data_IF_726509183302
#
_entry.id   IF_726509183302
#
_cell.length_a   1.000
_cell.length_b   1.000
_cell.length_c   1.000
_cell.angle_alpha   90.00
_cell.angle_beta   90.00
_cell.angle_gamma   90.00
#
_symmetry.space_group_name_H-M   'P 1'
#
loop_
_entity.id
_entity.type
_entity.pdbx_description
1 polymer ?
#
# COMPACT_ATOMS: atom_id res chain seq x y z
N UNK A 1 -10.78 -29.93 -1.73
CA UNK A 1 -10.09 -28.84 -0.89
C UNK A 1 -10.79 -27.42 -1.53
N UNK A 2 -12.39 -27.90 -2.27
CA UNK A 2 -12.99 -26.81 -2.98
C UNK A 2 -14.44 -26.39 -2.10
N UNK A 3 -14.36 -26.85 -1.12
CA UNK A 3 -15.91 -26.87 -0.03
C UNK A 3 -15.71 -25.36 0.96
N UNK A 4 -14.63 -25.51 1.44
CA UNK A 4 -14.45 -24.16 2.20
C UNK A 4 -14.52 -22.44 2.24
N UNK A 5 -14.38 -22.70 0.74
CA UNK A 5 -14.29 -21.20 0.19
C UNK A 5 -15.84 -20.73 -0.19
N UNK A 6 -16.69 -21.57 -0.28
CA UNK A 6 -18.45 -21.29 -0.23
C UNK A 6 -18.91 -20.33 1.01
N UNK A 7 -18.99 -21.21 2.11
CA UNK A 7 -19.26 -20.73 3.38
C UNK A 7 -18.81 -19.75 3.71
N UNK A 8 -17.60 -19.27 3.38
CA UNK A 8 -16.82 -17.83 3.95
C UNK A 8 -17.35 -16.43 2.85
N UNK A 9 -17.72 -16.81 1.35
CA UNK A 9 -18.60 -15.76 0.48
C UNK A 9 -19.46 -15.59 1.30
N UNK A 10 -20.68 -16.60 1.17
CA UNK A 10 -21.97 -16.68 1.56
C UNK A 10 -22.02 -15.95 3.29
N UNK A 11 -21.54 -16.05 3.75
CA UNK A 11 -21.14 -15.33 5.43
C UNK A 11 -21.27 -13.48 4.91
N UNK A 12 -20.36 -13.55 4.19
CA UNK A 12 -19.87 -12.03 4.05
C UNK A 12 -21.14 -11.31 3.35
N UNK A 13 -22.14 -12.06 2.21
CA UNK A 13 -23.08 -11.42 1.46
C UNK A 13 -24.56 -11.38 2.68
N UNK A 14 -24.43 -11.99 3.34
CA UNK A 14 -25.60 -11.97 3.89
C UNK A 14 -25.73 -10.96 5.04
N UNK A 15 -24.10 -10.91 5.70
CA UNK A 15 -24.21 -9.96 6.46
C UNK A 15 -24.08 -8.26 6.00
N UNK A 16 -23.67 -8.26 4.77
CA UNK A 16 -23.98 -7.35 3.61
C UNK A 16 -24.97 -6.65 3.82
N UNK A 17 -25.83 -7.88 3.09
CA UNK A 17 -27.47 -8.09 3.20
C UNK A 17 -28.13 -7.30 4.42
N UNK A 18 -28.11 -8.11 5.23
CA UNK A 18 -28.12 -7.76 6.98
C UNK A 18 -27.59 -6.28 7.66
N UNK A 19 -27.03 -5.43 6.95
CA UNK A 19 -26.17 -4.29 6.83
C UNK A 19 -27.00 -3.09 6.23
N UNK A 20 -27.82 -3.72 5.17
CA UNK A 20 -28.34 -2.78 4.06
C UNK A 20 -29.93 -2.94 4.80
N UNK A 21 -30.29 -3.52 5.37
CA UNK A 21 -31.70 -3.80 5.29
C UNK A 21 -31.98 -3.56 7.70
N UNK A 22 -32.05 -2.62 8.29
CA UNK A 22 -32.22 -2.19 9.85
C UNK A 22 -33.45 -2.01 9.53
N UNK A 23 -34.17 -3.07 10.45
CA UNK A 23 -35.26 -2.37 10.45
C UNK A 23 -35.97 -1.00 11.52
N UNK A 24 -36.43 -0.32 10.94
CA UNK A 24 -36.03 1.62 12.23
C UNK A 24 -36.45 1.91 13.49
N UNK A 25 -36.20 0.56 13.84
CA UNK A 25 -37.00 0.03 14.98
C UNK A 25 -35.82 -0.66 16.79
N UNK A 26 -34.44 0.47 16.68
CA UNK A 26 -33.05 -0.22 17.45
C UNK A 26 -34.03 0.65 18.91
N UNK A 27 -34.54 -0.15 19.72
CA UNK A 27 -34.86 0.16 21.41
C UNK A 27 -33.52 -0.24 21.86
N UNK A 28 -32.42 0.54 21.66
CA UNK A 28 -31.48 0.46 22.22
C UNK A 28 -31.87 0.30 24.33
N UNK A 29 -31.64 -0.65 25.06
CA UNK A 29 -31.28 -0.96 26.15
C UNK A 29 -30.26 -0.19 26.63
N UNK A 30 -30.27 1.09 26.91
CA UNK A 30 -28.78 2.06 27.67
C UNK A 30 -28.91 1.70 29.22
N UNK A 31 -27.64 0.43 29.29
CA UNK A 31 -27.50 0.19 30.06
C UNK A 31 -26.32 1.73 31.26
N UNK A 32 -26.33 1.92 32.11
CA UNK A 32 -25.50 3.01 32.21
C UNK A 32 -23.99 2.81 32.56
N UNK A 33 -23.30 1.40 32.19
CA UNK A 33 -22.24 0.48 32.74
C UNK A 33 -21.54 0.23 31.67
N UNK A 34 -22.26 0.53 30.21
CA UNK A 34 -21.33 0.28 28.84
C UNK A 34 -20.36 0.96 28.58
N UNK A 35 -19.98 1.59 29.08
CA UNK A 35 -19.17 2.89 28.95
C UNK A 35 -17.42 1.74 28.66
N UNK A 36 -17.22 1.11 29.39
CA UNK A 36 -15.99 0.57 29.36
C UNK A 36 -15.83 -0.93 28.95
N UNK A 37 -16.97 -1.83 28.04
CA UNK A 37 -17.62 -2.69 27.68
C UNK A 37 -16.19 -2.96 26.24
N UNK A 38 -15.64 -3.37 26.38
CA UNK A 38 -14.42 -3.75 24.69
C UNK A 38 -15.48 -4.56 23.84
N UNK A 39 -16.12 -3.75 23.12
CA UNK A 39 -16.82 -4.66 21.60
C UNK A 39 -15.40 -4.87 20.92
N UNK A 40 -15.33 -6.39 20.65
CA UNK A 40 -14.51 -7.03 19.63
C UNK A 40 -15.09 -7.06 17.97
N UNK A 41 -16.24 -6.13 18.05
CA UNK A 41 -16.81 -5.79 16.63
C UNK A 41 -16.11 -5.13 15.65
N UNK A 42 -15.76 -5.32 14.75
CA UNK A 42 -15.08 -4.64 13.59
C UNK A 42 -15.99 -3.41 12.95
N UNK A 43 -16.09 -2.53 12.63
CA UNK A 43 -14.70 -2.05 12.84
C UNK A 43 -14.30 -1.50 14.05
N UNK A 44 -13.26 -1.33 14.82
CA UNK A 44 -13.02 -0.54 15.92
C UNK A 44 -13.56 0.58 16.47
N UNK A 45 -13.99 0.89 17.69
CA UNK A 45 -14.73 1.66 18.07
C UNK A 45 -13.88 3.05 17.70
N UNK A 46 -12.89 3.44 17.57
CA UNK A 46 -11.96 4.33 17.22
C UNK A 46 -12.49 4.82 15.74
N UNK A 47 -12.17 3.89 15.06
CA UNK A 47 -12.89 4.19 13.02
C UNK A 47 -13.66 4.77 13.82
N UNK A 48 -15.15 3.94 14.20
CA UNK A 48 -16.31 4.27 13.70
C UNK A 48 -16.18 5.49 14.52
N UNK A 49 -16.23 6.00 15.49
CA UNK A 49 -15.82 7.41 16.16
C UNK A 49 -15.61 8.50 15.12
N UNK A 50 -14.55 8.34 14.41
CA UNK A 50 -13.43 9.17 13.84
C UNK A 50 -14.64 9.32 12.38
N UNK A 51 -15.27 8.34 11.62
CA UNK A 51 -16.13 8.22 10.36
C UNK A 51 -17.08 9.00 10.56
N UNK A 52 -17.82 8.97 11.87
CA UNK A 52 -18.67 9.55 12.18
C UNK A 52 -18.95 10.92 12.55
N UNK A 53 -17.77 10.99 13.55
CA UNK A 53 -17.16 12.73 13.73
C UNK A 53 -16.68 13.72 12.56
N UNK A 54 -15.99 12.89 11.23
CA UNK A 54 -15.75 13.98 10.11
C UNK A 54 -16.47 13.20 9.13
N UNK A 55 -17.87 13.82 8.60
CA UNK A 55 -17.97 12.99 6.95
C UNK A 55 -17.86 13.51 5.93
N UNK A 56 -16.73 14.19 5.93
CA UNK A 56 -15.78 15.16 4.98
C UNK A 56 -14.96 13.76 4.20
N UNK A 57 -15.52 13.56 3.08
CA UNK A 57 -15.38 12.80 2.12
C UNK A 57 -13.88 13.38 1.80
N UNK A 58 -13.43 13.79 1.48
CA UNK A 58 -12.30 14.28 0.91
C UNK A 58 -11.08 13.73 1.86
N UNK A 59 -11.01 13.90 3.55
CA UNK A 59 -10.18 13.67 3.91
C UNK A 59 -9.86 12.25 4.20
N UNK A 60 -10.96 11.37 3.66
CA UNK A 60 -11.11 9.69 3.51
C UNK A 60 -10.18 9.41 1.90
N UNK A 61 -10.37 10.69 1.02
CA UNK A 61 -9.96 10.31 -0.51
C UNK A 61 -8.47 10.52 -0.38
N UNK A 62 -7.93 11.39 0.56
CA UNK A 62 -6.84 12.16 0.60
C UNK A 62 -5.69 10.98 1.68
N UNK A 63 -6.96 10.29 2.42
CA UNK A 63 -5.58 9.05 3.70
C UNK A 63 -5.89 7.84 2.75
N UNK A 64 -6.65 7.89 1.34
CA UNK A 64 -6.63 7.09 0.72
C UNK A 64 -5.59 7.01 -0.11
N UNK A 65 -5.27 7.78 -0.92
CA UNK A 65 -3.96 8.38 -1.80
C UNK A 65 -2.87 8.19 -0.82
N UNK A 66 -2.98 8.68 0.24
CA UNK A 66 -1.70 8.74 0.52
C UNK A 66 -1.05 7.38 1.87
N UNK A 67 -2.01 6.34 2.14
CA UNK A 67 -1.73 5.22 2.69
C UNK A 67 -1.42 4.57 1.40
N UNK A 68 -2.02 4.26 0.18
CA UNK A 68 -1.49 3.75 -0.88
C UNK A 68 -0.54 4.14 -1.69
N UNK A 69 0.01 5.16 -1.47
CA UNK A 69 1.23 5.58 -1.82
C UNK A 69 2.51 5.18 -1.14
N UNK A 70 2.40 4.98 0.36
CA UNK A 70 3.05 4.42 1.61
C UNK A 70 2.79 2.95 1.16
N UNK A 71 1.84 2.15 0.88
CA UNK A 71 2.15 0.92 0.58
C UNK A 71 2.66 0.27 -0.48
N UNK A 72 2.55 1.59 -1.63
CA UNK A 72 2.36 0.55 -2.96
C UNK A 72 3.78 0.27 -2.96
N UNK A 73 5.47 1.07 -2.82
CA UNK A 73 6.14 0.17 -2.85
C UNK A 73 6.66 -0.71 -2.39
N UNK A 74 6.40 -0.79 -0.84
CA UNK A 74 6.58 -2.53 -0.25
C UNK A 74 5.83 -3.17 -0.92
N UNK A 75 4.96 -2.94 -1.80
CA UNK A 75 4.14 -4.30 -2.40
C UNK A 75 4.51 -4.54 -3.57
N UNK A 76 5.44 -4.03 -4.13
CA UNK A 76 6.32 -4.19 -5.59
C UNK A 76 7.82 -5.14 -4.64
N UNK A 77 7.98 -4.14 -3.47
CA UNK A 77 9.74 -5.72 -2.92
C UNK A 77 8.65 -6.90 -2.47
N UNK A 78 7.71 -6.90 -1.85
CA UNK A 78 7.08 -8.10 -1.53
C UNK A 78 6.76 -8.78 -2.70
N UNK A 79 6.44 -8.63 -3.77
CA UNK A 79 5.89 -8.83 -5.13
C UNK A 79 7.36 -10.01 -5.95
N UNK A 80 8.55 -9.15 -6.03
CA UNK A 80 9.61 -9.88 -6.44
C UNK A 80 10.09 -10.38 -5.27
N UNK A 81 9.85 -10.30 -4.05
CA UNK A 81 10.43 -11.17 -3.12
C UNK A 81 9.92 -12.57 -2.96
N UNK A 82 8.43 -12.90 -3.57
CA UNK A 82 7.87 -13.77 -3.84
C UNK A 82 7.69 -14.48 -5.38
N UNK A 83 8.44 -13.36 -6.17
CA UNK A 83 8.21 -13.65 -7.38
C UNK A 83 9.96 -14.45 -8.42
N UNK A 84 10.81 -13.81 -7.52
CA UNK A 84 12.07 -14.17 -7.77
C UNK A 84 12.97 -15.11 -7.12
N UNK A 85 13.91 -16.06 -7.27
CA UNK A 85 14.50 -16.68 -7.01
C UNK A 85 15.76 -15.69 -6.00
N UNK A 86 16.21 -16.48 -5.08
CA UNK A 86 16.96 -16.02 -4.13
C UNK A 86 18.21 -15.32 -4.35
N UNK A 87 19.34 -15.70 -5.48
CA UNK A 87 19.99 -15.24 -5.73
C UNK A 87 20.10 -13.81 -6.81
N UNK A 88 18.98 -13.96 -7.58
CA UNK A 88 18.58 -13.27 -8.85
C UNK A 88 17.89 -11.84 -7.74
N UNK A 89 17.22 -12.11 -6.73
CA UNK A 89 16.80 -10.80 -5.90
C UNK A 89 18.16 -10.65 -4.92
N UNK A 90 19.09 -11.21 -4.49
CA UNK A 90 20.66 -10.50 -3.77
C UNK A 90 21.20 -9.70 -5.22
N UNK A 91 20.86 -9.94 -6.15
CA UNK A 91 21.47 -9.23 -7.55
C UNK A 91 20.79 -8.22 -7.53
N UNK A 92 19.78 -8.18 -7.69
CA UNK A 92 18.79 -7.15 -8.00
C UNK A 92 19.15 -6.23 -6.89
N UNK A 93 19.30 -6.72 -5.94
CA UNK A 93 18.61 -5.59 -4.59
C UNK A 93 20.27 -4.79 -4.53
N UNK A 94 21.50 -5.29 -4.93
CA UNK A 94 22.74 -4.96 -5.25
C UNK A 94 22.72 -3.59 -6.18
N UNK A 95 22.22 -3.88 -7.43
CA UNK A 95 22.28 -3.04 -8.58
C UNK A 95 21.22 -1.90 -7.96
N UNK A 96 19.93 -1.93 -7.62
CA UNK A 96 18.70 -1.25 -6.67
C UNK A 96 20.03 -0.38 -5.77
N UNK A 97 20.42 -0.49 -5.27
CA UNK A 97 21.42 0.13 -4.05
C UNK A 97 22.26 0.81 -5.02
N UNK A 98 23.22 0.19 -5.74
CA UNK A 98 24.78 1.07 -6.47
C UNK A 98 23.39 2.32 -7.32
N UNK A 99 22.41 2.46 -7.83
CA UNK A 99 21.59 3.27 -8.57
C UNK A 99 21.25 3.98 -7.68
N UNK A 100 20.58 3.79 -6.64
CA UNK A 100 20.39 4.52 -5.35
C UNK A 100 21.45 5.38 -4.82
N UNK A 101 22.72 5.09 -4.80
CA UNK A 101 23.82 5.56 -4.42
C UNK A 101 24.20 6.42 -5.38
N UNK A 102 24.36 6.26 -6.34
CA UNK A 102 24.44 7.19 -7.79
C UNK A 102 23.14 8.16 -7.43
N UNK A 103 21.77 8.30 -7.33
CA UNK A 103 21.42 9.16 -7.46
C UNK A 103 21.26 10.39 -6.30
N UNK A 104 21.78 10.12 -4.97
CA UNK A 104 21.80 10.48 -3.71
C UNK A 104 23.29 11.00 -4.30
N UNK A 105 24.67 10.49 -4.70
CA UNK A 105 26.01 10.74 -5.03
C UNK A 105 25.86 12.63 -5.85
N UNK A 106 24.86 12.15 -6.99
CA UNK A 106 25.29 12.94 -8.40
C UNK A 106 23.69 13.15 -8.63
N UNK A 107 23.05 13.23 -8.07
CA UNK A 107 21.35 13.99 -7.89
C UNK A 107 21.10 12.84 -9.43
N UNK A 108 21.78 12.16 -10.06
CA UNK A 108 20.83 11.62 -11.34
C UNK A 108 19.62 10.90 -10.86
N UNK A 109 18.87 10.81 -12.34
CA UNK A 109 16.90 10.33 -12.45
C UNK A 109 16.74 10.75 -10.92
N UNK A 110 16.50 12.05 -10.68
CA UNK A 110 15.57 12.30 -9.20
C UNK A 110 14.33 12.99 -10.13
N UNK A 111 12.93 12.80 -9.76
CA UNK A 111 11.73 12.67 -10.26
C UNK A 111 11.13 14.40 -10.25
N UNK A 112 12.11 15.20 -9.86
CA UNK A 112 12.22 16.48 -9.92
C UNK A 112 13.77 16.98 -10.98
N UNK A 113 13.38 17.24 -12.41
CA UNK A 113 14.23 17.54 -13.24
C UNK A 113 14.38 18.97 -13.04
N UNK A 114 14.88 19.41 -11.92
CA UNK A 114 15.30 21.13 -12.08
C UNK A 114 16.07 21.34 -11.65
N UNK A 115 17.06 20.37 -10.89
CA UNK A 115 18.50 20.61 -10.13
C UNK A 115 19.41 19.58 -10.65
N UNK A 116 19.34 19.15 -12.09
CA UNK A 116 19.95 18.11 -12.81
C UNK A 116 20.57 18.23 -14.47
N UNK A 117 21.61 18.59 -14.74
CA UNK A 117 22.03 18.84 -16.12
C UNK A 117 22.02 17.33 -16.34
N UNK A 118 20.73 16.95 -17.59
CA UNK A 118 20.39 15.67 -18.38
C UNK A 118 22.08 15.84 -19.26
N UNK A 119 22.54 14.77 -19.27
CA UNK A 119 23.18 13.70 -20.38
C UNK A 119 23.82 12.91 -19.68
N UNK A 120 23.70 11.49 -20.53
CA UNK A 120 24.99 10.76 -21.49
C UNK A 120 26.11 9.46 -21.01
N UNK A 121 26.71 9.57 -19.43
CA UNK A 121 27.52 9.43 -19.10
C UNK A 121 27.05 7.77 -19.01
N UNK A 122 26.42 7.15 -19.14
CA UNK A 122 26.22 5.73 -19.13
C UNK A 122 26.52 5.18 -20.75
N UNK A 123 25.86 6.40 -21.92
CA UNK A 123 25.94 5.64 -22.76
C UNK A 123 27.18 6.45 -23.46
N UNK A 124 28.40 7.35 -23.20
CA UNK A 124 29.39 7.56 -23.52
C UNK A 124 30.42 6.43 -23.17
N UNK A 125 30.14 6.17 -21.66
CA UNK A 125 31.17 4.94 -21.26
C UNK A 125 31.10 3.40 -22.05
N UNK A 126 29.88 3.15 -22.43
CA UNK A 126 29.55 1.99 -22.91
C UNK A 126 29.72 2.18 -24.63
N UNK A 127 29.67 3.66 -25.21
CA UNK A 127 30.15 3.33 -26.60
C UNK A 127 31.75 4.23 -26.60
N UNK A 128 32.63 4.26 -25.44
CA UNK A 128 33.98 3.97 -25.46
C UNK A 128 34.65 3.10 -25.33
N UNK A 129 33.82 2.28 -24.00
CA UNK A 129 34.44 0.77 -24.62
C UNK A 129 34.12 -0.24 -25.79
N UNK A 130 32.76 0.42 -26.26
CA UNK A 130 33.01 -0.74 -27.29
C UNK A 130 33.75 0.44 -28.51
N UNK A 131 34.58 1.25 -28.63
CA UNK A 131 35.40 1.99 -29.51
C UNK A 131 36.86 1.29 -29.02
N UNK A 132 37.05 1.24 -27.86
CA UNK A 132 38.72 0.43 -27.33
C UNK A 132 38.64 -1.05 -27.68
N UNK A 133 37.30 -1.49 -28.32
CA UNK A 133 37.37 -3.22 -28.43
C UNK A 133 37.53 -3.15 -30.49
N UNK A 134 37.54 -2.25 -30.60
CA UNK A 134 37.39 -2.06 -32.47
C UNK A 134 38.69 -2.13 -32.99
#
# INVERSE_FOLDING_TARGET
HTAVMGYVSNYLRTKFIAMIQQPAGIISKRTRATYYQPSRKWPPRFIRRFMLRYPQGHLYVVLGICSTGMVFPAGIWMYKALTMDKEELIDYRNRYNAIVQDRQKYGRQLAFPFFFASKSNVEQSEADRQRHQS
#
